data_IF_445309895413
#
_entry.id   IF_445309895413
#
_cell.length_a   1.000
_cell.length_b   1.000
_cell.length_c   1.000
_cell.angle_alpha   90.00
_cell.angle_beta   90.00
_cell.angle_gamma   90.00
#
_symmetry.space_group_name_H-M   'P 1'
#
loop_
_entity.id
_entity.type
_entity.pdbx_description
1 polymer ?
#
# COMPACT_ATOMS: atom_id res chain seq x y z
N UNK A 1 -27.54 4.10 -28.61
CA UNK A 1 -28.01 4.34 -27.19
C UNK A 1 -27.56 3.15 -25.83
N UNK A 2 -27.82 1.88 -26.06
CA UNK A 2 -27.83 1.13 -25.40
C UNK A 2 -26.10 0.63 -25.13
N UNK A 3 -25.64 0.44 -26.51
CA UNK A 3 -24.30 -0.13 -26.10
C UNK A 3 -23.44 1.29 -25.71
N UNK A 4 -23.88 2.42 -25.83
CA UNK A 4 -23.19 3.46 -25.50
C UNK A 4 -23.07 3.45 -23.69
N UNK A 5 -24.35 3.04 -23.39
CA UNK A 5 -25.29 2.96 -21.67
C UNK A 5 -23.99 1.51 -20.78
N UNK A 6 -23.98 0.59 -21.56
CA UNK A 6 -22.87 -0.43 -21.31
C UNK A 6 -21.56 -0.71 -21.45
N UNK A 7 -21.13 0.13 -22.25
CA UNK A 7 -19.49 0.91 -22.36
C UNK A 7 -19.11 1.41 -20.86
N UNK A 8 -20.54 2.21 -20.60
CA UNK A 8 -20.09 3.65 -19.33
C UNK A 8 -20.05 2.42 -18.29
N UNK A 9 -20.93 1.61 -17.74
CA UNK A 9 -20.59 0.79 -17.05
C UNK A 9 -19.73 -0.14 -16.21
N UNK A 10 -19.46 -0.84 -17.89
CA UNK A 10 -18.35 -1.24 -17.79
C UNK A 10 -17.16 -0.74 -17.43
N UNK A 11 -16.98 0.44 -17.55
CA UNK A 11 -15.81 1.14 -17.34
C UNK A 11 -15.62 1.52 -15.82
N UNK A 12 -17.16 1.77 -15.30
CA UNK A 12 -16.61 1.84 -13.82
C UNK A 12 -16.72 0.51 -13.10
N UNK A 13 -16.75 -0.83 -13.32
CA UNK A 13 -16.20 -1.92 -12.57
C UNK A 13 -14.52 -2.10 -13.32
N UNK A 14 -13.81 -1.37 -12.50
CA UNK A 14 -12.50 -1.28 -12.52
C UNK A 14 -12.23 -2.20 -11.64
N UNK A 15 -11.63 -3.33 -11.68
CA UNK A 15 -11.12 -4.07 -10.35
C UNK A 15 -10.88 -3.27 -9.13
N UNK A 16 -11.24 -3.56 -8.12
CA UNK A 16 -10.75 -2.36 -7.17
C UNK A 16 -9.41 -3.73 -6.95
N UNK A 17 -8.27 -3.08 -7.35
CA UNK A 17 -6.68 -3.58 -7.19
C UNK A 17 -6.37 -2.93 -5.87
N UNK A 18 -5.68 -3.85 -5.12
CA UNK A 18 -5.12 -3.12 -3.86
C UNK A 18 -4.20 -2.13 -4.87
N UNK A 19 -3.83 -1.06 -4.02
CA UNK A 19 -3.15 -0.11 -4.34
C UNK A 19 -1.82 -0.71 -4.72
N UNK A 20 -1.43 -0.52 -5.82
CA UNK A 20 0.11 -0.63 -6.77
C UNK A 20 1.05 0.21 -6.21
N UNK A 21 2.09 0.14 -6.68
CA UNK A 21 3.48 0.54 -6.60
C UNK A 21 2.97 2.13 -6.51
N UNK A 22 2.66 2.74 -7.46
CA UNK A 22 2.29 4.11 -7.98
C UNK A 22 1.35 4.54 -6.92
N UNK A 23 0.21 3.95 -6.05
CA UNK A 23 -0.46 4.45 -5.32
C UNK A 23 0.22 4.69 -3.99
N UNK A 24 0.96 3.62 -3.55
CA UNK A 24 2.13 3.57 -2.28
C UNK A 24 2.74 4.75 -2.12
N UNK A 25 3.56 4.85 -3.38
CA UNK A 25 4.48 6.16 -3.49
C UNK A 25 3.62 7.51 -4.22
N UNK A 26 2.55 7.59 -4.01
CA UNK A 26 1.32 8.80 -4.33
C UNK A 26 1.38 9.05 -2.65
N UNK A 27 0.53 8.33 -1.84
CA UNK A 27 0.30 8.65 -0.76
C UNK A 27 1.70 8.97 0.26
N UNK A 28 2.93 8.30 -0.05
CA UNK A 28 3.94 8.40 0.81
C UNK A 28 4.55 9.70 0.27
N UNK A 29 4.73 10.39 -0.75
CA UNK A 29 5.38 11.75 -1.11
C UNK A 29 3.90 12.91 -0.44
N UNK A 30 3.07 12.65 -0.62
CA UNK A 30 2.05 12.91 -0.18
C UNK A 30 1.75 13.79 1.52
N UNK A 31 2.17 12.52 1.93
CA UNK A 31 2.28 12.74 3.47
C UNK A 31 3.90 13.68 3.71
N UNK A 32 4.46 13.24 2.94
CA UNK A 32 5.83 13.72 3.23
C UNK A 32 6.02 15.55 3.26
N UNK A 33 4.91 15.99 2.01
CA UNK A 33 4.69 17.34 2.35
C UNK A 33 4.36 17.74 3.57
N UNK A 34 3.42 17.30 3.95
CA UNK A 34 2.82 17.21 5.31
C UNK A 34 3.48 17.46 6.97
N UNK A 35 4.76 16.66 6.79
CA UNK A 35 5.90 16.52 7.79
C UNK A 35 6.38 17.73 8.31
N UNK A 36 6.33 18.03 9.52
CA UNK A 36 7.27 19.08 10.15
C UNK A 36 8.45 18.78 9.81
N UNK A 37 9.40 19.71 9.98
CA UNK A 37 10.56 19.37 9.30
C UNK A 37 11.54 18.80 10.63
N UNK A 38 11.31 18.86 11.75
CA UNK A 38 11.97 17.94 12.53
C UNK A 38 11.28 16.21 12.30
N UNK A 39 10.07 15.81 11.74
CA UNK A 39 9.71 14.75 11.42
C UNK A 39 9.96 14.33 10.07
N UNK A 40 10.23 15.26 9.54
CA UNK A 40 11.03 15.12 8.15
C UNK A 40 12.48 14.56 8.28
N UNK A 41 13.28 15.41 8.86
CA UNK A 41 15.00 14.96 9.49
C UNK A 41 14.70 13.51 10.11
N UNK A 42 13.69 13.29 11.01
CA UNK A 42 13.79 12.01 11.95
C UNK A 42 13.78 11.17 11.02
N UNK A 43 12.82 11.11 9.51
CA UNK A 43 12.47 10.17 8.61
C UNK A 43 13.72 9.93 7.47
N UNK A 44 14.23 10.91 7.46
CA UNK A 44 15.44 10.80 6.50
C UNK A 44 16.76 10.24 7.24
N UNK A 45 16.71 10.62 8.48
CA UNK A 45 17.74 9.80 9.53
C UNK A 45 17.60 8.23 9.48
N UNK A 46 16.57 8.06 9.31
CA UNK A 46 16.03 6.12 9.94
C UNK A 46 16.36 5.74 8.40
N UNK A 47 16.33 6.69 7.43
CA UNK A 47 15.93 5.92 5.78
C UNK A 47 17.71 6.11 5.30
N UNK A 48 18.32 6.72 5.99
CA UNK A 48 19.93 6.57 5.16
C UNK A 48 20.44 5.50 5.62
N UNK A 49 20.19 4.62 6.58
CA UNK A 49 20.62 3.50 7.31
C UNK A 49 20.17 2.01 7.01
N UNK A 50 19.32 2.64 5.94
CA UNK A 50 18.47 1.44 5.28
C UNK A 50 18.48 1.56 3.76
N UNK A 51 18.43 0.81 3.05
CA UNK A 51 18.50 0.39 1.41
C UNK A 51 17.37 1.51 0.61
N UNK A 52 16.42 2.27 1.25
CA UNK A 52 15.43 2.69 0.82
C UNK A 52 16.05 4.34 0.88
N UNK A 53 15.93 5.04 -0.50
CA UNK A 53 16.54 6.04 -0.36
C UNK A 53 15.54 7.36 -0.09
N UNK A 54 14.16 7.13 0.15
CA UNK A 54 12.94 7.81 0.59
C UNK A 54 12.03 7.51 0.89
N UNK A 55 11.13 8.10 1.85
CA UNK A 55 9.84 7.96 1.93
C UNK A 55 9.24 6.68 0.90
N UNK A 56 9.01 7.26 -0.08
CA UNK A 56 8.54 6.54 -1.59
C UNK A 56 8.90 5.12 -1.84
N UNK A 57 10.15 4.90 -1.62
CA UNK A 57 11.12 3.72 -1.86
C UNK A 57 10.42 3.31 -0.58
N UNK A 58 10.81 3.24 0.90
CA UNK A 58 9.91 2.69 1.96
C UNK A 58 8.81 2.57 1.90
N UNK A 59 7.71 2.80 1.33
CA UNK A 59 6.54 2.84 1.08
C UNK A 59 5.95 1.33 0.68
N UNK A 60 6.91 0.89 -0.50
CA UNK A 60 7.26 -0.31 -0.65
C UNK A 60 7.45 -1.79 -0.39
N UNK A 61 8.57 -1.39 0.93
CA UNK A 61 8.88 -2.06 1.58
C UNK A 61 7.85 -3.60 1.98
N UNK A 62 6.71 -3.54 2.45
CA UNK A 62 6.10 -4.40 3.30
C UNK A 62 5.72 -5.21 2.20
N UNK A 63 4.99 -4.60 0.67
CA UNK A 63 4.89 -5.61 -0.35
C UNK A 63 5.86 -5.88 -1.05
N UNK A 64 7.60 -5.69 -1.23
CA UNK A 64 8.25 -5.71 -2.32
C UNK A 64 9.55 -6.51 -1.36
N UNK A 65 10.38 -6.07 -0.86
CA UNK A 65 11.51 -6.38 0.03
C UNK A 65 10.68 -7.51 0.93
N UNK A 66 10.28 -7.03 2.08
CA UNK A 66 10.10 -8.32 2.90
C UNK A 66 9.19 -9.06 2.99
N UNK A 67 8.00 -9.08 1.83
CA UNK A 67 7.64 -9.97 1.42
C UNK A 67 8.51 -11.19 0.54
N UNK A 68 9.77 -10.89 -0.05
CA UNK A 68 10.29 -11.42 -0.11
C UNK A 68 11.47 -12.74 0.57
N UNK A 69 12.35 -11.64 1.51
CA UNK A 69 13.00 -11.70 2.18
C UNK A 69 12.44 -12.67 3.67
N UNK A 70 11.33 -12.52 4.05
CA UNK A 70 10.82 -12.85 4.95
C UNK A 70 9.02 -13.46 4.95
N UNK A 71 8.83 -14.91 4.01
CA UNK A 71 7.70 -15.00 3.10
C UNK A 71 6.54 -14.96 4.34
N UNK A 72 6.92 -15.47 5.65
CA UNK A 72 6.29 -15.54 6.73
C UNK A 72 5.18 -14.59 7.66
N UNK A 73 5.63 -13.20 6.76
CA UNK A 73 4.93 -12.09 7.31
C UNK A 73 3.90 -11.35 5.76
N UNK A 74 4.00 -12.09 4.52
CA UNK A 74 3.31 -11.85 3.61
C UNK A 74 1.73 -11.86 4.11
N UNK A 75 1.26 -12.40 5.33
CA UNK A 75 -0.21 -12.47 5.55
C UNK A 75 -0.59 -11.10 6.55
N UNK A 76 0.07 -10.79 7.55
CA UNK A 76 0.42 -9.89 8.67
C UNK A 76 0.10 -8.79 7.71
N UNK A 77 0.73 -8.17 6.47
CA UNK A 77 0.27 -6.97 5.86
C UNK A 77 -1.16 -6.69 5.12
N UNK A 78 -1.97 -8.01 5.58
CA UNK A 78 -3.48 -7.77 5.05
C UNK A 78 -4.62 -7.73 6.01
N UNK A 79 -5.18 -7.07 6.39
CA UNK A 79 -6.76 -7.29 6.99
C UNK A 79 -7.59 -7.57 6.31
N UNK A 80 -8.14 -8.92 6.31
CA UNK A 80 -9.39 -9.46 5.75
C UNK A 80 -10.62 -9.47 6.49
N UNK A 81 -11.69 -8.20 6.10
CA UNK A 81 -12.59 -8.29 6.99
C UNK A 81 -13.72 -9.86 6.54
N UNK A 82 -13.37 -10.83 7.17
CA UNK A 82 -14.29 -12.06 7.23
C UNK A 82 -15.51 -11.68 7.98
N UNK A 83 -17.02 -12.49 7.16
CA UNK A 83 -17.92 -12.06 8.16
C UNK A 83 -17.53 -13.10 9.08
N UNK A 84 -18.34 -12.78 10.30
CA UNK A 84 -17.94 -14.07 11.93
C UNK A 84 -17.91 -15.08 11.97
N UNK A 85 -17.95 -15.73 10.84
CA UNK A 85 -18.01 -17.54 10.80
C UNK A 85 -16.68 -17.73 10.45
N UNK A 86 -15.59 -16.97 10.09
CA UNK A 86 -14.39 -17.28 9.95
C UNK A 86 -13.30 -16.96 10.42
N UNK A 87 -13.54 -15.68 11.27
CA UNK A 87 -12.50 -14.66 12.11
C UNK A 87 -11.93 -15.98 13.32
N UNK A 88 -12.45 -16.91 13.55
CA UNK A 88 -11.99 -17.71 14.56
C UNK A 88 -11.77 -19.13 14.75
N UNK A 89 -10.97 -19.29 13.11
CA UNK A 89 -9.91 -20.28 12.43
C UNK A 89 -8.44 -19.30 12.45
N UNK A 90 -8.57 -18.36 12.70
CA UNK A 90 -7.31 -17.79 12.05
C UNK A 90 -6.25 -17.17 13.23
N UNK A 91 -6.69 -16.85 14.40
CA UNK A 91 -5.64 -16.75 15.30
C UNK A 91 -5.18 -18.00 15.92
#
# INVERSE_FOLDING_TARGET
>A
MLVSTVFAFLAVLQPISCWGSLGHRTVAYLADKYLTADAHRFVDHLLKNDRDLDISDASLWADGRVKRERPFTKQWHFIGMLTDATLVETI
#
